data_IF_236334153394
#
_entry.id   IF_236334153394
#
_cell.length_a   1.000
_cell.length_b   1.000
_cell.length_c   1.000
_cell.angle_alpha   90.00
_cell.angle_beta   90.00
_cell.angle_gamma   90.00
#
_symmetry.space_group_name_H-M   'P 1'
#
loop_
_entity.id
_entity.type
_entity.pdbx_description
1 polymer ?
#
# COMPACT_ATOMS: atom_id res chain seq x y z
N UNK A 1 -19.55 -6.34 13.93
CA UNK A 1 -18.53 -7.17 12.30
C UNK A 1 -16.83 -6.68 13.00
N UNK A 2 -16.48 -7.50 12.15
CA UNK A 2 -14.79 -7.43 12.30
C UNK A 2 -14.43 -6.38 11.66
N UNK A 3 -13.02 -5.81 11.88
CA UNK A 3 -12.37 -4.67 11.45
C UNK A 3 -12.08 -4.63 9.64
N UNK A 4 -12.40 -6.07 9.05
CA UNK A 4 -12.50 -6.54 7.37
C UNK A 4 -13.39 -6.23 6.86
N UNK A 5 -14.38 -6.83 7.68
CA UNK A 5 -15.89 -6.41 7.08
C UNK A 5 -16.29 -4.94 6.86
N UNK A 6 -15.72 -4.28 7.96
CA UNK A 6 -16.13 -2.97 7.72
C UNK A 6 -15.07 -2.63 7.12
N UNK A 7 -14.15 -2.43 6.67
CA UNK A 7 -13.28 -2.18 5.24
C UNK A 7 -13.48 -2.31 4.11
N UNK A 8 -14.20 -3.70 4.14
CA UNK A 8 -14.91 -4.02 2.92
C UNK A 8 -16.05 -3.47 2.26
N UNK A 9 -16.94 -2.94 3.23
CA UNK A 9 -18.22 -1.78 3.13
C UNK A 9 -17.84 -0.74 3.10
N UNK A 10 -16.50 -0.01 3.53
CA UNK A 10 -15.97 1.28 3.13
C UNK A 10 -15.74 1.42 1.67
N UNK A 11 -14.57 0.41 1.43
CA UNK A 11 -13.93 0.42 0.00
C UNK A 11 -15.01 0.25 -0.73
N UNK A 12 -16.23 -0.31 -0.91
CA UNK A 12 -17.66 -1.10 -1.32
C UNK A 12 -18.35 0.31 -1.68
N UNK A 13 -18.22 1.22 -1.18
CA UNK A 13 -19.07 2.22 -0.55
C UNK A 13 -18.06 3.64 -1.24
N UNK A 14 -17.03 3.84 -0.69
CA UNK A 14 -16.03 4.44 -1.85
C UNK A 14 -15.80 4.22 -3.40
N UNK A 15 -16.05 2.87 -3.70
CA UNK A 15 -16.38 2.93 -5.29
C UNK A 15 -17.70 3.34 -5.65
N UNK A 16 -18.64 2.59 -4.83
CA UNK A 16 -19.53 3.58 -5.53
C UNK A 16 -20.05 4.49 -5.85
N UNK A 17 -19.49 5.73 -5.01
CA UNK A 17 -19.56 6.93 -4.63
C UNK A 17 -18.63 7.53 -6.00
N UNK A 18 -17.04 6.87 -6.02
CA UNK A 18 -16.40 7.49 -7.01
C UNK A 18 -17.26 7.17 -8.39
N UNK A 19 -17.67 5.96 -8.74
CA UNK A 19 -18.48 5.77 -9.67
C UNK A 19 -19.64 6.51 -10.31
N UNK A 20 -20.10 7.24 -9.42
CA UNK A 20 -21.17 8.13 -9.82
C UNK A 20 -20.77 9.82 -10.32
N UNK A 21 -19.35 9.59 -10.09
CA UNK A 21 -18.80 10.83 -10.60
C UNK A 21 -18.26 11.86 -9.53
N UNK A 22 -18.19 11.80 -8.37
CA UNK A 22 -17.64 12.82 -7.08
C UNK A 22 -16.29 11.87 -7.35
N UNK A 23 -15.32 12.91 -6.99
CA UNK A 23 -13.69 12.15 -7.10
C UNK A 23 -12.89 13.58 -5.68
N UNK A 24 -13.63 13.87 -5.18
CA UNK A 24 -13.22 14.57 -3.59
C UNK A 24 -13.46 13.63 -2.82
N UNK A 25 -12.79 12.43 -2.65
CA UNK A 25 -12.99 12.06 -1.72
C UNK A 25 -12.87 12.50 -0.16
N UNK A 26 -12.05 13.67 0.28
CA UNK A 26 -12.28 14.11 1.44
C UNK A 26 -13.46 14.73 2.46
N UNK A 27 -14.92 13.88 1.16
CA UNK A 27 -15.92 14.03 1.85
C UNK A 27 -16.59 12.85 2.37
N UNK A 28 -15.52 11.69 2.13
CA UNK A 28 -16.31 10.40 1.86
C UNK A 28 -16.26 9.49 3.08
N UNK A 29 -15.83 9.66 4.55
CA UNK A 29 -15.86 9.47 5.74
C UNK A 29 -16.87 9.33 6.60
N UNK A 30 -17.17 8.74 6.84
CA UNK A 30 -17.49 9.29 8.43
C UNK A 30 -17.03 9.22 9.27
N UNK A 31 -16.67 9.73 10.80
CA UNK A 31 -16.30 9.46 11.83
C UNK A 31 -15.91 8.21 12.36
N UNK A 32 -16.86 7.33 11.77
CA UNK A 32 -16.52 6.06 12.42
C UNK A 32 -15.88 5.24 11.50
N UNK A 33 -15.37 5.96 10.23
CA UNK A 33 -14.53 5.57 8.97
C UNK A 33 -13.24 5.91 9.54
N UNK A 34 -12.93 7.17 9.92
CA UNK A 34 -12.18 7.78 10.25
C UNK A 34 -11.49 6.77 11.34
N UNK A 35 -11.76 6.25 12.57
CA UNK A 35 -12.25 5.53 13.55
C UNK A 35 -11.36 4.14 13.19
N UNK A 36 -12.11 3.43 11.56
CA UNK A 36 -11.62 2.53 11.41
C UNK A 36 -10.27 2.52 11.37
N UNK A 37 -9.91 3.32 10.24
CA UNK A 37 -8.83 4.07 9.62
C UNK A 37 -7.49 3.79 10.02
N UNK A 38 -7.98 4.89 11.19
CA UNK A 38 -6.61 4.90 12.71
C UNK A 38 -6.29 3.60 13.18
N UNK A 39 -7.42 3.05 13.72
CA UNK A 39 -7.48 1.25 14.34
C UNK A 39 -6.75 0.55 13.49
N UNK A 40 -6.68 0.86 11.99
CA UNK A 40 -5.50 0.00 11.16
C UNK A 40 -4.34 0.42 10.36
N UNK A 41 -3.98 1.73 10.93
CA UNK A 41 -2.68 2.44 10.70
C UNK A 41 -2.96 3.38 9.35
N UNK A 42 -4.11 3.13 9.25
CA UNK A 42 -4.26 3.31 7.50
C UNK A 42 -4.50 5.36 7.57
N UNK A 43 -4.33 5.97 6.51
CA UNK A 43 -4.76 7.40 5.82
C UNK A 43 -5.84 7.58 5.15
N UNK A 44 -6.52 8.38 4.96
CA UNK A 44 -7.57 7.81 4.12
C UNK A 44 -7.46 8.04 2.58
N UNK A 45 -6.45 8.84 2.22
CA UNK A 45 -5.90 8.66 0.91
C UNK A 45 -5.16 7.17 0.37
N UNK A 46 -4.77 7.00 1.03
CA UNK A 46 -3.74 5.41 0.80
C UNK A 46 -5.41 4.16 1.02
N UNK A 47 -6.05 4.57 1.35
CA UNK A 47 -7.53 3.45 0.98
C UNK A 47 -7.91 3.87 -0.15
N UNK A 48 -8.17 5.55 -0.78
CA UNK A 48 -8.75 5.93 -1.52
C UNK A 48 -8.04 5.79 -3.10
N UNK A 49 -6.59 5.82 -3.16
CA UNK A 49 -5.94 5.46 -4.35
C UNK A 49 -5.70 4.16 -4.62
N UNK A 50 -6.32 2.95 -4.10
CA UNK A 50 -6.93 2.07 -4.46
C UNK A 50 -8.45 1.87 -4.95
N UNK A 51 -9.11 3.11 -4.61
CA UNK A 51 -10.38 3.26 -5.31
C UNK A 51 -10.53 3.96 -6.43
N UNK A 52 -9.68 4.46 -6.25
CA UNK A 52 -9.54 5.69 -7.93
C UNK A 52 -8.44 4.39 -9.01
N UNK A 53 -7.74 3.82 -8.66
CA UNK A 53 -6.97 2.88 -9.60
C UNK A 53 -8.12 1.78 -9.96
N UNK A 54 -8.95 1.32 -8.94
CA UNK A 54 -9.92 0.26 -9.32
C UNK A 54 -10.82 0.32 -10.24
N UNK A 55 -11.02 1.83 -9.89
CA UNK A 55 -12.36 2.25 -10.97
C UNK A 55 -11.89 3.00 -12.27
N UNK A 56 -10.43 3.22 -11.92
CA UNK A 56 -9.92 3.87 -13.47
C UNK A 56 -9.20 3.30 -14.44
N UNK A 57 -8.50 1.78 -14.02
CA UNK A 57 -7.68 1.34 -14.61
C UNK A 57 -8.06 -0.17 -14.15
N UNK A 58 -9.10 -1.12 -13.13
CA UNK A 58 -9.79 -2.02 -13.13
C UNK A 58 -8.57 -2.90 -12.25
N UNK A 59 -7.47 -2.14 -11.88
CA UNK A 59 -6.46 -3.08 -10.86
C UNK A 59 -6.19 -1.59 -9.28
N UNK A 60 -6.18 -2.38 -8.30
CA UNK A 60 -6.05 -3.76 -7.92
C UNK A 60 -7.17 -4.33 -7.86
N UNK A 61 -7.81 -5.42 -6.84
CA UNK A 61 -8.96 -5.73 -6.44
C UNK A 61 -9.30 -5.49 -4.76
N UNK A 62 -10.66 -5.39 -4.91
CA UNK A 62 -10.94 -5.37 -3.41
C UNK A 62 -10.16 -6.09 -2.42
N UNK A 63 -9.78 -7.51 -2.87
CA UNK A 63 -9.20 -8.73 -2.04
C UNK A 63 -7.73 -8.49 -1.94
N UNK A 64 -7.31 -7.29 -2.94
CA UNK A 64 -5.93 -7.31 -3.00
C UNK A 64 -5.48 -6.33 -2.14
N UNK A 65 -6.61 -5.01 -2.31
CA UNK A 65 -6.78 -3.79 -1.16
C UNK A 65 -6.82 -4.24 0.02
N UNK A 66 -7.55 -5.34 0.48
CA UNK A 66 -7.72 -5.87 1.81
C UNK A 66 -6.50 -6.39 2.32
N UNK A 67 -5.87 -7.38 1.48
CA UNK A 67 -4.57 -7.98 2.00
C UNK A 67 -3.55 -7.11 2.55
N UNK A 68 -3.48 -6.12 1.69
CA UNK A 68 -2.69 -5.32 1.85
C UNK A 68 -2.76 -4.81 3.34
N UNK A 69 -4.04 -3.72 3.12
CA UNK A 69 -4.21 -3.48 4.87
C UNK A 69 -3.99 -4.70 5.85
N UNK A 70 -4.74 -5.64 5.62
CA UNK A 70 -4.05 -6.50 6.62
C UNK A 70 -2.95 -6.66 7.32
N UNK A 71 -1.53 -6.23 6.17
CA UNK A 71 -0.52 -6.16 6.53
C UNK A 71 0.10 -5.14 6.94
N UNK A 72 -0.27 -3.74 6.74
CA UNK A 72 -0.08 -2.63 7.23
C UNK A 72 -0.65 -2.79 8.69
N UNK A 73 -1.84 -3.26 8.97
CA UNK A 73 -2.49 -3.22 10.50
C UNK A 73 -1.76 -3.89 11.09
N UNK A 74 -1.19 -5.24 10.88
CA UNK A 74 -0.43 -6.31 11.43
C UNK A 74 1.01 -5.23 11.80
N UNK A 75 1.63 -4.53 11.00
CA UNK A 75 2.92 -4.28 11.04
C UNK A 75 2.58 -2.38 12.30
N UNK A 76 1.38 -2.26 11.95
CA UNK A 76 1.28 -0.71 12.85
C UNK A 76 1.24 -1.24 14.44
N UNK A 77 0.17 -2.27 14.29
CA UNK A 77 0.54 -3.04 15.80
C UNK A 77 1.14 -3.38 16.48
N UNK A 78 2.05 -4.38 15.62
CA UNK A 78 2.93 -5.20 16.53
C UNK A 78 4.79 -4.70 16.24
N UNK A 79 4.72 -3.57 15.63
CA UNK A 79 6.09 -3.59 15.03
C UNK A 79 5.89 -1.75 15.77
N UNK A 80 4.81 -1.01 15.69
CA UNK A 80 4.32 0.72 15.79
C UNK A 80 4.14 0.70 16.81
N UNK A 81 3.44 -0.45 17.94
CA UNK A 81 2.22 -0.02 19.18
C UNK A 81 1.33 0.54 19.10
N UNK A 82 1.00 0.67 17.88
CA UNK A 82 -0.28 1.83 17.06
C UNK A 82 0.47 3.20 16.85
N UNK A 83 1.48 3.43 17.08
CA UNK A 83 1.73 5.28 16.85
C UNK A 83 1.99 5.60 15.70
N UNK A 84 1.33 6.03 14.93
CA UNK A 84 1.46 6.35 13.43
C UNK A 84 2.49 7.82 13.71
N UNK A 85 3.11 7.68 12.71
CA UNK A 85 4.36 8.74 12.29
C UNK A 85 3.72 9.76 10.79
N UNK A 86 4.00 10.79 11.12
CA UNK A 86 3.80 11.59 10.28
C UNK A 86 4.70 11.21 8.80
N UNK A 87 3.93 11.67 7.27
CA UNK A 87 4.63 10.90 6.31
C UNK A 87 6.31 12.04 6.15
N UNK A 88 7.17 10.81 4.96
CA UNK A 88 8.26 11.12 5.33
C UNK A 88 8.72 10.96 3.87
N UNK A 89 8.12 10.06 3.65
CA UNK A 89 8.74 9.67 2.09
C UNK A 89 7.84 10.74 0.15
N UNK A 90 8.40 10.94 0.21
CA UNK A 90 7.81 12.38 -0.94
C UNK A 90 8.39 12.12 -2.12
N UNK A 91 7.87 12.75 -2.95
CA UNK A 91 8.39 12.43 -4.61
C UNK A 91 9.75 13.00 -4.91
N UNK A 92 10.43 13.51 -3.76
CA UNK A 92 11.78 14.54 -3.89
C UNK A 92 13.05 13.38 -3.36
N UNK A 93 12.76 12.47 -2.20
CA UNK A 93 13.50 11.17 -1.99
C UNK A 93 12.75 10.43 -2.05
N UNK A 94 12.35 9.91 -2.85
CA UNK A 94 12.16 8.29 -3.20
C UNK A 94 13.07 7.70 -3.86
N UNK A 95 13.46 7.19 -3.97
CA UNK A 95 14.59 6.43 -5.27
C UNK A 95 13.77 6.64 -6.74
N UNK A 96 14.79 6.97 -7.68
CA UNK A 96 14.19 6.84 -9.27
C UNK A 96 13.87 5.78 -9.76
N UNK A 97 13.16 6.43 -11.34
CA UNK A 97 12.57 4.90 -11.64
C UNK A 97 13.72 4.30 -12.32
N UNK A 98 15.16 4.50 -12.47
CA UNK A 98 16.04 4.09 -13.40
C UNK A 98 16.90 3.49 -12.60
N UNK A 99 17.15 3.44 -11.38
CA UNK A 99 17.90 2.99 -9.72
C UNK A 99 17.41 1.48 -10.07
N UNK A 100 18.33 0.55 -10.08
CA UNK A 100 19.02 -0.61 -9.83
C UNK A 100 19.18 -1.28 -8.26
N UNK A 101 19.18 -2.14 -7.63
CA UNK A 101 19.77 -3.57 -6.66
C UNK A 101 20.03 -4.41 -7.52
N UNK A 102 21.31 -4.68 -7.30
CA UNK A 102 22.12 -5.86 -7.25
C UNK A 102 21.51 -6.45 -9.16
N UNK A 103 21.25 -5.40 -9.88
CA UNK A 103 20.78 -5.61 -11.30
C UNK A 103 19.26 -5.61 -11.20
N UNK A 104 18.67 -5.45 -10.50
CA UNK A 104 16.84 -5.38 -10.60
C UNK A 104 16.87 -4.27 -10.23
N UNK A 105 16.65 -3.87 -11.42
CA UNK A 105 15.58 -2.41 -11.93
C UNK A 105 14.52 -2.22 -10.88
N UNK A 106 14.09 -0.90 -10.65
CA UNK A 106 12.80 -0.59 -9.90
C UNK A 106 12.88 -0.87 -7.91
N UNK A 107 14.21 -2.57 -7.88
CA UNK A 107 13.72 -2.61 -6.75
C UNK A 107 14.29 -1.83 -5.92
N UNK A 108 14.86 -0.31 -6.20
CA UNK A 108 15.40 -0.08 -4.91
C UNK A 108 14.03 1.44 -4.44
N UNK A 109 13.23 1.56 -5.47
CA UNK A 109 12.24 2.62 -5.76
C UNK A 109 10.99 1.69 -5.18
N UNK A 110 9.83 0.08 -5.18
CA UNK A 110 9.43 -0.20 -4.77
C UNK A 110 9.38 -0.86 -3.19
N UNK A 111 10.95 -1.14 -3.08
CA UNK A 111 11.47 -1.37 -1.44
C UNK A 111 11.19 -0.12 -0.94
N UNK A 112 11.45 1.21 -0.98
CA UNK A 112 11.69 2.20 -0.35
C UNK A 112 9.98 2.68 -0.19
N UNK A 113 9.01 2.31 -1.39
CA UNK A 113 7.66 2.33 -0.80
C UNK A 113 7.29 1.44 -0.33
N UNK A 114 7.44 0.28 0.00
CA UNK A 114 6.77 -0.88 0.44
C UNK A 114 7.28 -0.65 2.25
N UNK A 115 8.78 -0.43 2.45
CA UNK A 115 8.65 0.24 3.97
C UNK A 115 7.87 1.12 4.24
N UNK A 116 7.77 2.52 3.49
CA UNK A 116 6.95 3.66 4.00
C UNK A 116 5.48 3.21 3.96
N UNK A 117 5.16 2.08 3.38
CA UNK A 117 3.42 1.51 3.47
C UNK A 117 3.28 1.02 4.75
N UNK A 118 4.65 0.30 5.17
CA UNK A 118 4.19 -0.32 6.31
C UNK A 118 4.10 0.86 7.54
N UNK A 119 5.14 1.51 7.44
CA UNK A 119 5.21 2.32 8.50
C UNK A 119 4.09 3.71 8.29
N UNK A 120 3.32 3.45 7.59
CA UNK A 120 2.10 5.11 7.40
C UNK A 120 3.17 6.13 6.70
N UNK A 121 4.31 6.20 6.11
CA UNK A 121 5.17 7.21 5.79
C UNK A 121 5.24 7.55 4.71
N UNK A 122 3.89 7.21 3.78
CA UNK A 122 4.17 8.00 2.22
C UNK A 122 3.01 9.27 2.61
N UNK A 123 4.07 9.98 1.75
CA UNK A 123 2.75 11.35 1.39
C UNK A 123 1.77 10.94 0.50
N UNK A 124 1.31 12.25 1.23
CA UNK A 124 -0.53 11.42 -0.32
C UNK A 124 0.13 12.13 -1.94
N UNK A 125 0.91 12.04 -2.00
CA UNK A 125 1.08 12.10 -3.76
C UNK A 125 1.91 11.01 -3.90
N UNK A 126 2.01 10.10 -2.71
CA UNK A 126 2.83 9.06 -3.00
C UNK A 126 1.96 7.42 -2.67
N UNK A 127 1.94 6.44 -3.32
CA UNK A 127 1.12 5.42 -3.29
C UNK A 127 2.25 4.27 -3.12
N UNK A 128 2.12 2.84 -2.10
CA UNK A 128 2.50 1.70 -2.72
C UNK A 128 1.17 0.68 -3.33
N UNK A 129 1.46 0.28 -4.69
CA UNK A 129 1.04 -0.16 -5.44
C UNK A 129 0.31 0.08 -6.92
N UNK A 130 1.16 1.40 -7.30
CA UNK A 130 0.47 2.43 -8.69
C UNK A 130 1.23 0.98 -9.55
N UNK A 131 0.39 1.77 -10.91
CA UNK A 131 0.71 0.81 -12.13
C UNK A 131 2.26 0.57 -12.49
N UNK A 132 3.37 1.46 -12.18
CA UNK A 132 4.92 1.14 -11.71
C UNK A 132 4.91 -0.15 -10.97
N UNK A 133 4.38 0.17 -9.61
CA UNK A 133 5.26 -1.19 -8.70
C UNK A 133 4.22 -2.70 -9.29
N UNK A 134 2.61 -2.55 -9.62
CA UNK A 134 1.99 -3.36 -10.02
C UNK A 134 2.82 -4.24 -10.88
N UNK A 135 3.29 -3.00 -12.22
CA UNK A 135 4.28 -3.74 -12.99
C UNK A 135 5.26 -4.83 -12.83
N UNK A 136 6.14 -4.23 -12.06
CA UNK A 136 7.28 -5.07 -11.25
C UNK A 136 7.00 -6.02 -10.94
N UNK A 137 5.86 -5.82 -9.77
CA UNK A 137 5.45 -7.43 -9.04
C UNK A 137 4.95 -8.56 -10.03
N UNK A 138 4.24 -8.12 -11.26
CA UNK A 138 4.02 -9.38 -12.48
C UNK A 138 4.74 -9.35 -12.89
N UNK A 139 5.82 -8.75 -13.65
CA UNK A 139 7.37 -9.10 -14.47
C UNK A 139 8.36 -9.84 -13.67
N UNK A 140 8.02 -10.06 -12.30
CA UNK A 140 8.64 -11.02 -11.13
C UNK A 140 8.04 -11.81 -10.60
N UNK A 141 7.12 -12.43 -11.52
CA UNK A 141 6.54 -13.67 -11.17
C UNK A 141 5.23 -13.77 -10.59
N UNK A 142 4.40 -12.46 -10.80
CA UNK A 142 3.07 -12.11 -10.26
C UNK A 142 3.25 -12.05 -8.78
N UNK A 143 4.02 -11.56 -8.22
CA UNK A 143 4.24 -11.63 -6.53
C UNK A 143 2.29 -10.93 -6.13
N UNK A 144 2.40 -11.55 -5.05
CA UNK A 144 1.11 -10.47 -4.67
C UNK A 144 1.69 -9.19 -3.92
N UNK A 145 0.76 -8.22 -4.10
CA UNK A 145 1.27 -7.47 -3.62
C UNK A 145 1.71 -7.30 -1.90
N UNK A 146 0.50 -7.31 -1.08
CA UNK A 146 0.73 -8.53 0.25
C UNK A 146 1.60 -9.17 0.62
N UNK A 147 2.48 -10.21 0.03
CA UNK A 147 2.92 -11.10 0.24
C UNK A 147 4.49 -10.70 -0.18
N UNK A 148 4.51 -9.62 -1.23
CA UNK A 148 5.43 -8.47 -1.07
C UNK A 148 5.93 -7.82 -0.03
N UNK A 149 5.06 -7.25 0.14
CA UNK A 149 4.69 -6.31 1.89
C UNK A 149 5.57 -7.19 3.38
N UNK A 150 5.08 -8.75 3.12
CA UNK A 150 5.29 -9.44 4.00
C UNK A 150 6.82 -9.74 4.54
N UNK A 151 7.23 -9.95 2.69
CA UNK A 151 8.67 -10.37 2.81
C UNK A 151 9.44 -9.07 3.09
N UNK A 152 9.03 -7.85 2.78
CA UNK A 152 9.91 -7.10 3.29
C UNK A 152 10.04 -6.47 4.41
N UNK A 153 9.11 -7.31 4.94
CA UNK A 153 8.71 -6.82 6.76
C UNK A 153 9.80 -8.02 7.36
N UNK A 154 10.01 -9.31 6.74
CA UNK A 154 10.79 -10.42 7.43
C UNK A 154 12.19 -10.23 6.75
N UNK A 155 12.50 -9.36 6.06
CA UNK A 155 14.09 -9.15 5.70
C UNK A 155 14.34 -8.05 6.09
N UNK A 156 13.38 -6.67 6.97
CA UNK A 156 14.38 -5.98 7.85
C UNK A 156 15.28 -5.56 7.20
N UNK A 157 16.00 -4.88 8.00
CA UNK A 157 17.53 -3.86 6.69
C UNK A 157 18.34 -4.72 5.92
N UNK A 158 17.84 -6.04 5.75
CA UNK A 158 18.78 -7.20 4.85
C UNK A 158 18.57 -7.15 3.90
N UNK A 159 18.42 -6.23 2.83
CA UNK A 159 17.79 -5.91 1.83
C UNK A 159 18.30 -7.36 0.64
N UNK A 160 19.87 -8.06 0.72
CA UNK A 160 20.10 -9.14 0.43
C UNK A 160 19.17 -10.38 0.31
N UNK A 161 18.07 -10.15 1.45
CA UNK A 161 17.64 -11.59 1.46
C UNK A 161 16.24 -11.28 0.39
N UNK A 162 16.03 -9.74 0.24
CA UNK A 162 14.88 -9.56 -1.10
C UNK A 162 15.74 -10.06 -2.31
N UNK A 163 16.55 -9.38 -2.70
CA UNK A 163 17.37 -9.49 -3.92
C UNK A 163 17.58 -11.45 -3.94
N UNK A 164 17.76 -12.06 -3.13
CA UNK A 164 17.92 -13.32 -3.17
C UNK A 164 16.75 -14.17 -3.54
N UNK A 165 15.07 -13.29 -2.74
CA UNK A 165 14.21 -14.10 -3.17
C UNK A 165 13.73 -13.56 -4.64
N UNK A 166 13.80 -13.09 -4.77
CA UNK A 166 13.53 -11.99 -6.02
C UNK A 166 13.74 -12.78 -7.77
N UNK A 167 15.41 -13.07 -7.28
CA UNK A 167 16.39 -13.64 -8.40
C UNK A 167 15.78 -15.21 -8.03
N UNK A 168 15.45 -15.90 -7.15
CA UNK A 168 14.41 -17.14 -6.92
C UNK A 168 13.25 -17.94 -7.82
N UNK A 169 12.43 -16.83 -8.05
CA UNK A 169 11.13 -16.73 -8.46
C UNK A 169 10.87 -17.13 -10.13
#
# INVERSE_FOLDING_TARGET
MTWNDRFIELFKRCTARYQSGDKDFTQYYTDEDLGLLDSIGYRPRELFDFVEDLCDEGEPSLSTALLVAAVRRDYFQVVMDGELREPTMTRDNIPNFGEDLDGIHYLPRILAKARAKLRGELDPDLMFGCGGDRKFLRDHGNIPMADFLRRVWASGDDESKLVDWIKSL
#
